data_IF_232141614142
#
_entry.id   IF_232141614142
#
_cell.length_a   1.000
_cell.length_b   1.000
_cell.length_c   1.000
_cell.angle_alpha   90.00
_cell.angle_beta   90.00
_cell.angle_gamma   90.00
#
_symmetry.space_group_name_H-M   'P 1'
#
loop_
_entity.id
_entity.type
_entity.pdbx_description
1 polymer ?
#
# COMPACT_ATOMS: atom_id res chain seq x y z
N UNK A 1 -13.48 -18.26 1.30
CA UNK A 1 -12.80 -18.57 -0.35
C UNK A 1 -11.72 -18.74 -0.58
N UNK A 2 -10.13 -18.79 -0.13
CA UNK A 2 -8.80 -19.38 -0.45
C UNK A 2 -9.00 -21.13 -0.85
N UNK A 3 -9.53 -21.91 -0.14
CA UNK A 3 -10.27 -23.18 -0.28
C UNK A 3 -11.38 -23.23 -1.61
N UNK A 4 -11.63 -22.46 -2.18
CA UNK A 4 -12.29 -22.17 -3.31
C UNK A 4 -11.71 -21.67 -4.53
N UNK A 5 -11.11 -20.79 -4.08
CA UNK A 5 -10.31 -19.89 -5.27
C UNK A 5 -8.82 -19.55 -5.24
N UNK A 6 -8.36 -21.09 -4.96
CA UNK A 6 -6.62 -20.86 -4.74
C UNK A 6 -5.99 -19.81 -5.61
N UNK A 7 -5.79 -19.95 -6.68
CA UNK A 7 -5.64 -19.22 -7.90
C UNK A 7 -5.16 -17.85 -7.47
N UNK A 8 -7.06 -17.23 -7.53
CA UNK A 8 -7.26 -15.92 -7.16
C UNK A 8 -6.64 -15.32 -5.91
N UNK A 9 -6.26 -16.13 -4.53
CA UNK A 9 -5.45 -16.48 -3.61
C UNK A 9 -4.16 -15.29 -3.66
N UNK A 10 -3.98 -16.38 -4.60
CA UNK A 10 -2.35 -16.45 -4.70
C UNK A 10 -1.91 -14.91 -5.51
N UNK A 11 -2.39 -14.68 -7.07
CA UNK A 11 -2.71 -13.89 -7.61
C UNK A 11 -2.93 -12.51 -7.10
N UNK A 12 -3.69 -12.20 -5.54
CA UNK A 12 -4.50 -11.12 -4.96
C UNK A 12 -2.69 -10.72 -4.30
N UNK A 13 -2.00 -12.02 -3.24
CA UNK A 13 -0.70 -11.70 -2.59
C UNK A 13 0.33 -11.56 -3.62
N UNK A 14 0.08 -11.58 -4.55
CA UNK A 14 1.47 -11.61 -5.36
C UNK A 14 1.83 -10.81 -6.83
N UNK A 15 0.95 -11.17 -7.35
CA UNK A 15 0.42 -10.86 -8.84
C UNK A 15 -1.08 -9.93 -8.94
N UNK A 16 -1.00 -8.70 -8.09
CA UNK A 16 -2.47 -7.93 -8.49
C UNK A 16 -2.68 -8.10 -10.09
N UNK A 17 -2.38 -7.70 -11.07
CA UNK A 17 -2.44 -8.14 -12.47
C UNK A 17 -3.21 -9.41 -12.53
N UNK A 18 -3.48 -10.25 -11.89
CA UNK A 18 -3.54 -11.29 -12.70
C UNK A 18 -5.10 -11.90 -11.78
N UNK A 19 -5.05 -10.89 -10.40
CA UNK A 19 -6.21 -11.06 -9.61
C UNK A 19 -7.75 -10.67 -10.35
N UNK A 20 -8.72 -11.64 -10.05
CA UNK A 20 -9.95 -11.14 -10.80
C UNK A 20 -10.58 -10.63 -9.49
N UNK A 21 -11.27 -9.10 -9.12
CA UNK A 21 -11.48 -8.39 -8.26
C UNK A 21 -13.08 -9.04 -8.01
N UNK A 22 -13.68 -9.48 -9.31
CA UNK A 22 -15.14 -9.30 -9.60
C UNK A 22 -15.26 -10.41 -8.97
N UNK A 23 -14.72 -11.61 -9.10
CA UNK A 23 -14.71 -12.96 -8.23
C UNK A 23 -15.49 -12.42 -6.53
N UNK A 24 -15.03 -11.56 -5.61
CA UNK A 24 -15.04 -10.78 -4.70
C UNK A 24 -15.43 -9.76 -4.41
N UNK A 25 -16.66 -9.35 -5.27
CA UNK A 25 -17.22 -8.04 -5.46
C UNK A 25 -16.67 -7.26 -4.59
N UNK A 26 -15.22 -7.30 -5.15
CA UNK A 26 -14.37 -5.96 -4.21
C UNK A 26 -14.07 -5.34 -5.37
N UNK A 27 -13.02 -3.88 -5.06
CA UNK A 27 -12.89 -2.49 -5.78
C UNK A 27 -11.46 -3.66 -6.92
N UNK A 28 -11.63 -2.87 -7.87
CA UNK A 28 -10.37 -2.95 -8.71
C UNK A 28 -9.01 -2.24 -8.14
N UNK A 29 -7.77 -2.72 -8.10
CA UNK A 29 -6.01 -1.79 -8.13
C UNK A 29 -6.34 -0.72 -8.33
N UNK A 30 -7.26 -0.55 -9.40
CA UNK A 30 -6.75 0.70 -10.51
C UNK A 30 -7.99 1.84 -9.56
N UNK A 31 -9.29 1.20 -9.02
CA UNK A 31 -10.04 2.41 -8.81
C UNK A 31 -9.28 2.22 -6.89
N UNK A 32 -8.89 1.37 -6.33
CA UNK A 32 -8.54 1.60 -5.07
C UNK A 32 -7.13 2.77 -4.97
N UNK A 33 -6.25 2.32 -6.06
CA UNK A 33 -5.26 3.36 -5.50
C UNK A 33 -5.16 4.47 -6.83
N UNK A 34 -6.58 4.58 -7.64
CA UNK A 34 -6.80 6.23 -7.91
C UNK A 34 -7.57 6.93 -6.81
N UNK A 35 -8.42 6.61 -5.70
CA UNK A 35 -8.81 7.05 -4.80
C UNK A 35 -7.80 7.70 -3.65
N UNK A 36 -6.94 6.58 -3.54
CA UNK A 36 -6.03 6.67 -2.57
C UNK A 36 -5.07 8.21 -3.31
N UNK A 37 -4.70 8.33 -4.39
CA UNK A 37 -3.34 8.60 -4.90
C UNK A 37 -4.03 9.81 -4.96
N UNK A 38 -5.78 10.25 -5.58
CA UNK A 38 -6.53 11.59 -5.77
C UNK A 38 -6.32 11.96 -4.55
N UNK A 39 -6.36 11.65 -3.70
CA UNK A 39 -6.80 12.00 -2.15
C UNK A 39 -5.38 13.15 -1.64
N UNK A 40 -4.05 12.11 -1.46
CA UNK A 40 -3.01 12.51 -1.40
C UNK A 40 -2.56 13.78 -2.23
N UNK A 41 -2.47 13.85 -3.03
CA UNK A 41 -2.62 14.98 -4.13
C UNK A 41 -3.33 15.80 -3.90
N UNK A 42 -4.42 15.68 -3.40
CA UNK A 42 -5.57 16.86 -3.38
C UNK A 42 -4.91 17.88 -2.15
N UNK A 43 -4.29 17.09 -1.40
CA UNK A 43 -3.64 18.03 -0.04
C UNK A 43 -2.00 18.93 -0.54
N UNK A 44 -1.96 18.96 -1.76
CA UNK A 44 -0.82 19.97 -2.14
C UNK A 44 -0.66 21.53 -1.56
N UNK A 45 -1.87 21.72 -1.69
CA UNK A 45 -2.01 22.90 -0.59
C UNK A 45 -2.11 23.30 1.01
N UNK A 46 -1.95 22.00 1.47
CA UNK A 46 -2.59 21.93 3.02
C UNK A 46 -1.13 22.48 3.51
N UNK A 47 -1.26 23.31 4.42
CA UNK A 47 -0.14 24.17 5.74
C UNK A 47 0.37 22.18 5.99
N UNK A 48 1.73 22.54 6.52
CA UNK A 48 2.38 21.79 7.11
C UNK A 48 3.52 21.12 6.58
N UNK A 49 4.31 20.78 6.80
CA UNK A 49 5.70 19.92 6.44
C UNK A 49 5.63 18.08 6.42
N UNK A 50 4.66 18.28 7.24
CA UNK A 50 4.41 16.88 7.75
C UNK A 50 3.00 15.97 7.96
N UNK A 51 2.51 14.76 7.09
CA UNK A 51 1.00 14.37 6.96
C UNK A 51 1.21 13.00 7.09
N UNK A 52 0.65 12.46 7.91
CA UNK A 52 0.36 11.08 8.85
C UNK A 52 -1.04 10.39 7.88
N UNK A 53 -0.76 9.59 7.20
CA UNK A 53 -2.20 8.67 6.44
C UNK A 53 -1.68 7.55 7.31
N UNK A 54 -3.02 6.97 7.72
CA UNK A 54 -3.06 5.69 8.19
C UNK A 54 -4.28 4.86 7.35
N UNK A 55 -4.07 3.65 7.15
CA UNK A 55 -4.63 2.52 6.36
C UNK A 55 -4.35 1.02 6.65
N UNK A 56 -5.08 0.35 5.49
CA UNK A 56 -4.48 -1.13 5.74
C UNK A 56 -3.48 -1.48 4.85
N UNK A 57 -3.00 -2.51 5.22
CA UNK A 57 -1.28 -2.92 4.29
C UNK A 57 -1.29 -2.91 3.09
N UNK A 58 -2.72 -3.84 2.01
CA UNK A 58 -3.05 -3.97 0.78
C UNK A 58 -3.55 -2.83 0.22
N UNK A 59 -4.04 -1.87 0.31
CA UNK A 59 -4.31 -0.67 0.16
C UNK A 59 -3.44 0.01 0.18
N UNK A 60 -2.26 0.50 1.11
CA UNK A 60 -1.28 1.22 1.28
C UNK A 60 -0.57 1.00 0.33
N UNK A 61 -0.27 -0.35 -0.09
CA UNK A 61 0.96 -1.09 -0.69
C UNK A 61 0.97 -0.62 -1.88
N UNK A 62 -0.54 -0.71 -2.81
CA UNK A 62 -0.84 -0.92 -3.84
C UNK A 62 -0.67 0.49 -4.08
N UNK A 63 -1.13 1.43 -3.51
CA UNK A 63 -0.90 2.72 -3.82
C UNK A 63 0.29 3.79 -3.64
N UNK A 64 0.92 3.18 -2.55
CA UNK A 64 2.44 3.58 -2.75
C UNK A 64 3.17 3.09 -3.58
N UNK A 65 3.40 1.66 -3.94
CA UNK A 65 4.22 1.64 -4.84
C UNK A 65 3.56 2.13 -6.70
N UNK A 66 2.34 2.36 -6.80
CA UNK A 66 1.82 3.17 -8.08
C UNK A 66 2.53 4.40 -7.69
N UNK A 67 2.39 5.45 -6.80
CA UNK A 67 3.04 6.27 -6.69
C UNK A 67 4.40 6.52 -7.32
N UNK A 68 5.27 5.21 -6.49
CA UNK A 68 6.88 5.30 -6.83
C UNK A 68 6.64 4.63 -8.29
N UNK A 69 5.75 4.47 -9.02
CA UNK A 69 5.81 4.22 -10.18
C UNK A 69 6.20 2.77 -11.03
N UNK A 70 5.96 1.79 -9.90
CA UNK A 70 5.48 0.42 -9.80
C UNK A 70 4.48 0.18 -11.13
N UNK A 71 4.73 -1.26 -11.80
CA UNK A 71 3.86 -1.70 -12.30
C UNK A 71 2.59 -2.54 -11.60
N UNK A 72 1.22 -2.58 -12.12
CA UNK A 72 0.52 -3.80 -11.35
C UNK A 72 1.32 -4.88 -11.15
N UNK A 73 1.56 -5.68 -11.71
CA UNK A 73 1.98 -6.93 -11.66
C UNK A 73 3.47 -7.22 -10.76
N UNK A 74 3.67 -5.93 -10.45
CA UNK A 74 4.89 -5.69 -9.64
C UNK A 74 4.82 -4.87 -8.23
N UNK A 75 3.36 -4.94 -7.85
CA UNK A 75 2.80 -4.24 -6.47
C UNK A 75 3.73 -4.84 -5.30
N UNK A 76 2.54 -6.29 -5.45
CA UNK A 76 3.39 -7.10 -4.34
C UNK A 76 4.31 -7.57 -4.49
N UNK A 77 5.44 -7.28 -5.48
CA UNK A 77 6.70 -8.41 -5.45
C UNK A 77 7.71 -8.08 -3.92
N UNK A 78 7.95 -8.93 -3.34
CA UNK A 78 8.82 -9.09 -2.09
C UNK A 78 7.77 -8.43 -1.12
N UNK A 79 6.73 -9.12 -1.04
CA UNK A 79 5.86 -8.49 -0.30
C UNK A 79 4.71 -7.36 0.07
N UNK A 80 4.00 -7.02 0.93
CA UNK A 80 3.47 -5.81 1.19
C UNK A 80 3.47 -5.70 2.63
N UNK A 81 2.93 -4.07 2.78
CA UNK A 81 3.43 -3.42 4.41
C UNK A 81 2.89 -4.60 5.61
N UNK A 82 3.43 -4.93 6.50
CA UNK A 82 3.32 -5.47 8.00
C UNK A 82 2.24 -4.27 8.60
N UNK A 83 1.49 -4.97 9.35
CA UNK A 83 0.57 -4.13 10.25
C UNK A 83 1.48 -3.88 11.07
N UNK A 84 1.36 -2.43 11.31
CA UNK A 84 2.05 -1.74 12.21
C UNK A 84 3.23 -0.83 12.26
N UNK A 85 3.44 -1.05 10.57
CA UNK A 85 4.74 -0.74 10.17
C UNK A 85 4.91 0.97 9.94
N UNK A 86 6.04 1.63 9.01
CA UNK A 86 5.91 2.91 9.21
C UNK A 86 6.36 3.14 7.79
N UNK A 87 5.80 3.95 6.78
CA UNK A 87 6.63 3.67 5.29
C UNK A 87 6.83 5.49 5.02
N UNK A 88 7.67 6.03 4.85
CA UNK A 88 8.24 7.62 4.78
C UNK A 88 8.33 7.28 3.39
N UNK A 89 7.51 8.70 2.58
CA UNK A 89 7.57 9.05 1.44
C UNK A 89 8.32 10.51 1.74
N UNK A 90 8.77 11.03 0.61
CA UNK A 90 8.68 12.86 0.61
C UNK A 90 8.95 13.14 -0.85
N UNK A 91 8.16 14.28 -1.27
CA UNK A 91 7.92 15.08 -2.28
C UNK A 91 8.12 16.54 -2.14
N UNK A 92 8.25 17.66 -3.19
CA UNK A 92 8.17 19.19 -3.08
C UNK A 92 7.13 19.31 -3.79
N UNK A 93 6.31 18.70 -4.83
CA UNK A 93 5.57 18.58 -5.94
C UNK A 93 4.41 18.01 -5.66
N UNK A 94 4.07 17.02 -4.82
CA UNK A 94 2.87 15.95 -4.88
C UNK A 94 2.68 15.55 -6.28
N UNK A 95 3.86 15.32 -7.14
CA UNK A 95 3.56 14.88 -8.36
C UNK A 95 4.43 13.90 -8.35
N UNK A 96 5.64 13.42 -7.57
CA UNK A 96 6.86 12.95 -7.74
C UNK A 96 7.58 12.47 -6.20
N UNK A 97 7.10 11.39 -6.09
CA UNK A 97 7.77 11.04 -4.63
C UNK A 97 8.82 9.95 -4.54
N UNK A 98 10.00 10.39 -3.69
CA UNK A 98 10.83 9.67 -3.22
C UNK A 98 10.45 8.94 -2.01
N UNK A 99 11.20 7.40 -2.22
CA UNK A 99 11.04 6.64 -0.96
C UNK A 99 12.01 7.21 0.29
N UNK A 100 11.76 7.08 1.21
CA UNK A 100 12.88 7.07 2.31
C UNK A 100 12.83 6.29 3.58
N UNK A 101 12.06 5.29 3.57
CA UNK A 101 11.74 4.12 4.39
C UNK A 101 10.59 3.10 4.07
N UNK A 102 10.80 2.13 4.26
CA UNK A 102 9.82 1.18 3.20
C UNK A 102 9.66 0.12 4.74
N UNK A 103 8.42 -0.04 5.05
CA UNK A 103 7.95 -1.04 5.90
C UNK A 103 8.81 -1.53 6.91
N UNK A 104 8.98 -0.44 8.04
CA UNK A 104 9.98 -0.24 9.14
C UNK A 104 9.14 -0.24 9.96
N UNK A 105 9.27 -1.62 11.09
CA UNK A 105 8.50 -2.46 12.45
C UNK A 105 9.65 -2.23 13.12
N UNK A 106 10.64 -1.76 13.31
CA UNK A 106 11.31 -1.72 14.31
C UNK A 106 10.90 -0.97 15.49
N UNK A 107 9.95 -0.19 15.92
CA UNK A 107 9.49 -0.02 17.02
C UNK A 107 8.57 -1.19 17.66
N UNK A 108 7.96 -2.22 16.76
CA UNK A 108 7.19 -3.56 17.34
C UNK A 108 7.69 -4.45 17.85
N UNK A 109 9.58 -4.14 17.78
CA UNK A 109 10.14 -5.11 18.32
C UNK A 109 9.90 -5.47 20.15
N UNK A 110 10.37 -4.13 20.52
CA UNK A 110 9.64 -3.57 22.09
C UNK A 110 8.75 -4.25 22.66
N UNK A 111 7.53 -4.05 21.48
CA UNK A 111 6.11 -4.77 21.69
C UNK A 111 5.77 -6.35 21.97
N UNK A 112 6.92 -6.72 21.06
CA UNK A 112 6.73 -8.58 21.34
C UNK A 112 8.03 -8.82 22.58
N UNK A 113 8.15 -8.19 22.82
CA UNK A 113 9.28 -8.52 24.30
C UNK A 113 8.72 -8.13 25.44
N UNK A 114 7.55 -7.54 25.28
CA UNK A 114 6.51 -7.33 26.75
C UNK A 114 5.37 -8.08 26.60
N UNK A 115 5.73 -9.13 25.58
CA UNK A 115 4.55 -9.87 25.47
C UNK A 115 2.89 -9.68 26.02
N UNK A 116 2.63 -8.65 24.54
CA UNK A 116 1.08 -8.80 24.48
C UNK A 116 0.31 -9.21 24.57
#
# INVERSE_FOLDING_TARGET
>A
IAAIYPHQMHAFRHNLAQFDHTLFDAESVYQTTHRVIHFIKSLKDLEGENLLFVGHGANLTASIRTLLGYEVGSIRKNGGLSNGSVTILETTDFEKFSLLDWNNTDHLENLDTVNL
#
